data_IF_804516956211
#
_entry.id   IF_804516956211
#
_cell.length_a   1.000
_cell.length_b   1.000
_cell.length_c   1.000
_cell.angle_alpha   90.00
_cell.angle_beta   90.00
_cell.angle_gamma   90.00
#
_symmetry.space_group_name_H-M   'P 1'
#
loop_
_entity.id
_entity.type
_entity.pdbx_description
1 polymer ?
#
# COMPACT_ATOMS: atom_id res chain seq x y z
N UNK A 1 -24.48 38.13 45.55
CA UNK A 1 -25.39 37.68 44.37
C UNK A 1 -23.47 37.74 43.73
N UNK A 2 -22.83 36.87 44.43
CA UNK A 2 -21.56 36.42 43.65
C UNK A 2 -20.83 34.42 43.79
N UNK A 3 -22.07 33.79 43.81
CA UNK A 3 -21.72 32.50 43.93
C UNK A 3 -22.52 31.78 42.79
N UNK A 4 -23.20 32.31 42.15
CA UNK A 4 -23.83 31.90 40.59
C UNK A 4 -23.05 31.70 39.36
N UNK A 5 -22.18 32.10 39.34
CA UNK A 5 -20.96 33.05 38.00
C UNK A 5 -19.80 31.87 37.92
N UNK A 6 -19.61 30.75 38.94
CA UNK A 6 -18.65 29.85 38.39
C UNK A 6 -19.10 28.46 38.09
N UNK A 7 -19.94 28.70 37.93
CA UNK A 7 -20.42 26.82 38.03
C UNK A 7 -20.53 26.65 36.02
N UNK A 8 -20.69 27.75 35.13
CA UNK A 8 -21.05 27.99 33.86
C UNK A 8 -19.72 28.28 32.94
N UNK A 9 -18.66 28.36 33.26
CA UNK A 9 -17.34 28.20 33.12
C UNK A 9 -16.63 26.77 32.73
N UNK A 10 -16.91 25.92 33.82
CA UNK A 10 -16.18 24.42 33.76
C UNK A 10 -16.68 23.39 32.60
N UNK A 11 -18.03 23.40 32.26
CA UNK A 11 -18.53 22.55 31.38
C UNK A 11 -18.04 22.83 29.33
N UNK A 12 -17.19 24.12 29.13
CA UNK A 12 -17.18 24.10 27.78
C UNK A 12 -15.80 24.34 27.75
N UNK A 13 -15.00 23.43 28.73
CA UNK A 13 -13.21 23.04 28.19
C UNK A 13 -13.47 21.21 28.15
N UNK A 14 -14.26 20.85 28.37
CA UNK A 14 -14.50 19.32 28.10
C UNK A 14 -14.69 18.76 26.35
N UNK A 15 -14.91 19.67 25.76
CA UNK A 15 -16.07 19.59 24.00
C UNK A 15 -14.57 19.60 22.85
N UNK A 16 -13.42 20.03 23.40
CA UNK A 16 -12.18 19.86 22.30
C UNK A 16 -11.46 19.07 22.27
N UNK A 17 -11.70 17.51 22.75
CA UNK A 17 -10.51 16.52 23.21
C UNK A 17 -10.86 15.12 22.12
N UNK A 18 -12.00 15.01 21.66
CA UNK A 18 -12.80 13.84 21.70
C UNK A 18 -12.61 13.59 19.72
N UNK A 19 -11.90 14.50 18.82
CA UNK A 19 -12.27 14.39 17.10
C UNK A 19 -11.28 13.30 16.76
N UNK A 20 -9.80 13.91 17.98
CA UNK A 20 -8.36 13.35 17.30
C UNK A 20 -8.68 11.42 17.07
N UNK A 21 -9.19 10.84 17.59
CA UNK A 21 -9.41 9.95 17.87
C UNK A 21 -9.97 8.42 17.28
N UNK A 22 -10.78 8.72 15.69
CA UNK A 22 -11.24 7.75 15.40
C UNK A 22 -10.79 7.86 14.01
N UNK A 23 -9.77 8.33 13.40
CA UNK A 23 -9.54 8.46 12.09
C UNK A 23 -8.26 6.81 11.82
N UNK A 24 -9.19 6.02 12.03
CA UNK A 24 -8.13 4.61 11.65
C UNK A 24 -7.72 4.24 10.44
N UNK A 25 -8.34 4.82 9.63
CA UNK A 25 -8.08 5.10 7.83
C UNK A 25 -7.05 6.15 7.93
N UNK A 26 -7.04 6.76 8.61
CA UNK A 26 -5.94 7.94 8.20
C UNK A 26 -6.09 8.71 7.03
N UNK A 27 -7.26 9.17 7.14
CA UNK A 27 -8.19 10.48 5.93
C UNK A 27 -7.22 11.37 5.72
N UNK A 28 -6.46 11.68 7.20
CA UNK A 28 -5.61 13.35 6.94
C UNK A 28 -4.58 13.08 6.51
N UNK A 29 -3.84 12.14 6.34
CA UNK A 29 -2.80 11.97 5.94
C UNK A 29 -2.51 12.64 4.81
N UNK A 30 -3.52 12.28 3.40
CA UNK A 30 -3.38 12.80 2.44
C UNK A 30 -4.37 14.07 2.09
N UNK A 31 -5.24 14.45 2.66
CA UNK A 31 -6.42 15.30 2.50
C UNK A 31 -5.58 16.67 2.37
N UNK A 32 -5.19 17.29 2.30
CA UNK A 32 -4.59 18.44 1.69
C UNK A 32 -4.09 18.27 0.88
N UNK A 33 -3.10 17.17 0.72
CA UNK A 33 -2.21 16.77 -1.16
C UNK A 33 -3.49 16.73 -1.88
N UNK A 34 -4.31 16.11 -1.35
CA UNK A 34 -5.11 15.46 -2.52
C UNK A 34 -5.98 16.35 -3.37
N UNK A 35 -5.93 17.91 -2.07
CA UNK A 35 -7.10 19.08 -2.82
C UNK A 35 -5.96 19.91 -4.01
N UNK A 36 -4.43 19.54 -3.37
CA UNK A 36 -3.19 20.80 -4.02
C UNK A 36 -3.71 19.03 -5.86
N UNK A 37 -3.53 17.97 -5.78
CA UNK A 37 -3.79 17.06 -6.57
C UNK A 37 -4.47 17.04 -7.32
N UNK A 38 -5.87 16.95 -7.38
CA UNK A 38 -7.09 17.35 -8.28
C UNK A 38 -6.84 18.97 -9.13
N UNK A 39 -5.84 19.26 -8.53
CA UNK A 39 -5.41 21.06 -9.49
C UNK A 39 -4.48 20.63 -10.64
N UNK A 40 -3.75 19.74 -10.68
CA UNK A 40 -3.06 19.25 -11.56
C UNK A 40 -3.57 18.67 -12.84
N UNK A 41 -2.68 19.14 -14.03
CA UNK A 41 -3.45 18.35 -15.24
C UNK A 41 -3.08 16.79 -15.05
N UNK A 42 -4.05 16.45 -16.36
CA UNK A 42 -3.87 14.71 -15.81
C UNK A 42 -2.44 13.69 -16.36
N UNK A 43 -1.41 14.97 -17.13
CA UNK A 43 -0.04 14.20 -17.41
C UNK A 43 0.79 14.03 -15.55
N UNK A 44 0.38 15.40 -14.66
CA UNK A 44 0.84 15.21 -13.47
C UNK A 44 0.03 14.20 -12.37
N UNK A 45 -1.17 13.40 -12.81
CA UNK A 45 -1.72 12.94 -11.91
C UNK A 45 -1.83 11.56 -12.38
N UNK A 46 -1.13 11.01 -13.71
CA UNK A 46 -1.18 9.83 -14.79
C UNK A 46 -1.74 8.57 -13.99
N UNK A 47 -1.21 8.43 -12.52
CA UNK A 47 -1.31 6.86 -12.23
C UNK A 47 -1.07 7.33 -10.58
N UNK A 48 -2.08 6.55 -9.64
CA UNK A 48 -1.94 6.82 -8.45
C UNK A 48 -1.34 5.06 -7.66
N UNK A 49 -0.18 5.19 -7.19
CA UNK A 49 0.25 4.16 -6.31
C UNK A 49 -0.57 4.09 -5.18
N UNK A 50 -1.51 3.25 -4.80
CA UNK A 50 -2.17 3.34 -3.32
C UNK A 50 -1.78 1.95 -2.52
N UNK A 51 -0.83 1.60 -1.28
CA UNK A 51 -0.34 0.72 -0.52
C UNK A 51 -0.20 1.21 0.66
N UNK A 52 1.14 0.27 1.15
CA UNK A 52 1.11 0.17 2.60
C UNK A 52 2.53 1.19 2.98
N UNK A 53 3.41 0.40 4.09
CA UNK A 53 4.87 1.16 3.96
C UNK A 53 5.45 0.98 2.35
N UNK A 54 5.89 -0.27 2.08
CA UNK A 54 6.54 -0.72 1.01
C UNK A 54 6.03 0.74 -0.07
N UNK A 55 5.04 0.97 -0.62
CA UNK A 55 4.34 2.55 -1.45
C UNK A 55 5.07 3.61 -0.61
N UNK A 56 4.82 3.75 0.60
CA UNK A 56 5.11 4.87 1.14
C UNK A 56 6.76 5.32 1.34
N UNK A 57 7.63 4.29 1.58
CA UNK A 57 8.92 4.15 1.56
C UNK A 57 9.18 4.63 0.30
N UNK A 58 9.02 4.19 -0.92
CA UNK A 58 9.09 4.16 -2.42
C UNK A 58 9.35 5.63 -2.91
N UNK A 59 7.86 6.27 -2.41
CA UNK A 59 7.40 7.75 -2.52
C UNK A 59 8.65 8.78 -1.70
N UNK A 60 8.93 8.56 -0.62
CA UNK A 60 9.80 9.04 0.19
C UNK A 60 11.08 9.47 0.03
N UNK A 61 11.61 8.02 -0.74
CA UNK A 61 12.89 7.74 -1.24
C UNK A 61 13.55 8.07 -2.28
N UNK A 62 12.73 7.79 -3.18
CA UNK A 62 12.62 7.83 -4.84
C UNK A 62 11.61 9.03 -5.41
N UNK A 63 11.09 9.90 -4.38
CA UNK A 63 10.01 10.94 -5.36
C UNK A 63 10.08 11.24 -6.60
N UNK A 64 11.39 11.64 -7.26
CA UNK A 64 11.41 11.79 -8.49
C UNK A 64 11.01 10.91 -9.44
N UNK A 65 11.14 9.72 -9.16
CA UNK A 65 10.25 8.37 -10.30
C UNK A 65 9.01 8.76 -10.27
N UNK A 66 8.52 9.15 -8.75
CA UNK A 66 6.70 9.29 -9.13
C UNK A 66 6.27 10.54 -9.96
N UNK A 67 7.48 11.52 -9.63
CA UNK A 67 6.95 13.25 -10.23
C UNK A 67 6.69 13.18 -11.33
N UNK A 68 8.45 12.67 -12.25
CA UNK A 68 9.11 12.62 -13.25
C UNK A 68 8.09 11.74 -14.59
N UNK A 69 7.60 10.96 -13.88
CA UNK A 69 6.24 10.16 -14.54
C UNK A 69 5.09 10.49 -14.40
N UNK A 70 4.83 11.51 -13.75
CA UNK A 70 3.42 11.92 -13.56
C UNK A 70 2.38 10.97 -12.34
N UNK A 71 2.98 10.01 -11.79
CA UNK A 71 2.90 9.16 -10.60
C UNK A 71 2.24 10.08 -9.34
N UNK A 72 1.42 9.52 -8.65
CA UNK A 72 1.18 9.82 -7.10
C UNK A 72 0.96 9.14 -6.26
N UNK A 73 2.38 8.90 -5.01
CA UNK A 73 1.87 8.12 -4.07
C UNK A 73 0.79 8.41 -3.21
N UNK A 74 0.28 7.50 -2.81
CA UNK A 74 -0.51 6.86 -1.61
C UNK A 74 -0.50 6.11 -0.78
N UNK A 75 0.78 5.53 -0.31
CA UNK A 75 1.25 4.47 0.70
C UNK A 75 0.61 5.20 2.15
N UNK A 76 0.61 4.53 2.98
CA UNK A 76 0.56 4.51 4.17
C UNK A 76 0.95 3.36 5.61
N UNK A 77 1.97 3.66 6.02
CA UNK A 77 2.87 2.63 6.43
C UNK A 77 2.45 2.26 7.65
N UNK A 78 2.18 0.97 7.77
CA UNK A 78 1.74 -0.34 8.53
C UNK A 78 -0.13 -0.61 8.23
N UNK A 79 -0.48 -0.33 6.97
CA UNK A 79 -1.80 -0.21 6.93
C UNK A 79 -1.91 -1.65 6.21
N UNK A 80 -3.11 -2.19 6.45
CA UNK A 80 -3.80 -3.60 6.16
C UNK A 80 -4.77 -2.71 4.66
N UNK A 81 -5.16 -4.27 3.88
CA UNK A 81 -6.20 -3.98 2.83
C UNK A 81 -7.14 -2.97 3.40
N UNK A 82 -7.51 -3.40 4.53
CA UNK A 82 -8.94 -2.97 5.40
C UNK A 82 -9.06 -1.30 5.47
N UNK A 83 -8.03 -0.60 5.52
CA UNK A 83 -7.81 0.81 5.76
C UNK A 83 -7.69 1.33 4.05
N UNK A 84 -7.01 0.85 3.55
CA UNK A 84 -6.59 1.23 1.96
C UNK A 84 -7.94 1.21 1.60
N UNK A 85 -8.93 0.24 1.59
CA UNK A 85 -10.96 0.13 0.75
C UNK A 85 -11.12 1.30 1.87
N UNK A 86 -11.33 1.81 2.82
CA UNK A 86 -12.03 2.93 3.59
C UNK A 86 -11.38 4.39 2.68
N UNK A 87 -10.09 4.75 2.42
CA UNK A 87 -9.42 5.63 1.64
C UNK A 87 -9.34 5.66 0.42
N UNK A 88 -10.25 4.50 -0.40
CA UNK A 88 -9.82 4.61 -1.91
C UNK A 88 -10.58 5.28 -2.74
N UNK A 89 -11.66 5.92 -1.88
CA UNK A 89 -12.41 6.92 -2.77
C UNK A 89 -11.56 8.02 -2.95
N UNK A 90 -11.24 8.67 -1.81
CA UNK A 90 -10.37 9.92 -1.08
C UNK A 90 -9.35 9.54 -2.19
N UNK A 91 -8.57 8.91 -2.08
CA UNK A 91 -6.81 8.58 -2.14
C UNK A 91 -7.29 8.49 -3.73
N UNK A 92 -7.75 7.58 -4.15
CA UNK A 92 -7.75 7.56 -5.53
C UNK A 92 -8.55 7.82 -6.96
N UNK A 93 -9.78 7.80 -6.52
CA UNK A 93 -11.34 7.97 -7.31
C UNK A 93 -11.25 9.57 -7.31
N UNK A 94 -11.58 10.32 -6.56
CA UNK A 94 -11.39 11.50 -6.45
C UNK A 94 -10.36 11.76 -7.25
N UNK A 95 -9.07 11.81 -7.38
CA UNK A 95 -8.38 12.34 -8.06
C UNK A 95 -8.30 11.92 -9.61
N UNK A 96 -8.74 11.43 -9.79
CA UNK A 96 -9.47 10.82 -11.70
C UNK A 96 -8.36 10.54 -12.05
N UNK A 97 -7.36 9.14 -11.75
CA UNK A 97 -5.73 8.98 -12.67
C UNK A 97 -6.11 8.19 -13.47
N UNK A 98 -5.60 8.47 -14.69
CA UNK A 98 -5.84 7.18 -15.65
C UNK A 98 -5.67 5.79 -15.05
N UNK A 99 -4.97 4.99 -14.21
CA UNK A 99 -4.66 3.88 -14.15
C UNK A 99 -4.19 4.32 -12.14
N UNK A 100 -4.77 2.93 -11.52
CA UNK A 100 -4.18 2.70 -10.41
C UNK A 100 -3.25 1.48 -9.62
N UNK A 101 -1.95 1.34 -9.52
CA UNK A 101 -1.34 0.16 -8.98
C UNK A 101 -1.77 0.09 -7.28
N UNK A 102 -2.37 -0.73 -7.37
CA UNK A 102 -2.70 -1.69 -6.13
C UNK A 102 -1.81 -2.92 -5.27
N UNK A 103 -1.00 -1.93 -4.13
CA UNK A 103 -0.25 -3.42 -3.52
C UNK A 103 -0.57 -3.05 -2.06
N UNK A 104 -1.00 -4.19 -1.73
CA UNK A 104 -1.39 -4.59 -0.59
C UNK A 104 -1.56 -5.72 0.11
N UNK A 105 -1.96 -5.96 1.56
CA UNK A 105 -1.52 -7.50 1.90
C UNK A 105 -0.66 -7.72 2.82
N UNK A 106 0.48 -7.49 2.52
CA UNK A 106 1.77 -7.43 3.72
C UNK A 106 1.37 -7.33 5.02
N UNK A 107 0.51 -6.25 5.83
CA UNK A 107 0.41 -6.27 7.21
C UNK A 107 -0.78 -6.66 7.43
N UNK A 108 -1.84 -7.08 6.46
CA UNK A 108 -3.00 -8.25 6.74
C UNK A 108 -2.03 -9.60 6.94
N UNK A 109 -1.15 -10.02 6.19
CA UNK A 109 -0.29 -11.42 7.19
C UNK A 109 0.48 -11.28 8.22
N UNK A 110 1.14 -9.97 8.22
CA UNK A 110 1.68 -9.76 9.83
C UNK A 110 0.70 -9.43 10.54
N UNK A 111 -0.53 -9.83 10.92
CA UNK A 111 -1.64 -9.39 11.67
C UNK A 111 -1.56 -7.99 12.03
N UNK A 112 -1.47 -7.01 11.79
CA UNK A 112 -1.64 -5.17 11.71
C UNK A 112 -3.14 -5.37 12.23
N UNK A 113 -3.51 -4.83 13.08
CA UNK A 113 -4.87 -4.45 13.29
C UNK A 113 -6.19 -5.36 13.68
N UNK A 114 -6.01 -6.74 12.81
CA UNK A 114 -6.80 -8.07 13.05
C UNK A 114 -5.99 -9.40 12.79
N UNK A 115 -6.66 -10.48 12.97
CA UNK A 115 -6.57 -11.44 12.24
C UNK A 115 -6.18 -11.90 11.16
N UNK A 116 -5.34 -11.99 10.53
CA UNK A 116 -5.15 -12.89 8.89
C UNK A 116 -6.33 -13.46 8.82
N UNK A 117 -7.32 -13.20 8.08
CA UNK A 117 -8.15 -13.92 7.26
C UNK A 117 -7.90 -13.98 5.32
N UNK A 118 -7.74 -14.91 4.93
CA UNK A 118 -6.85 -14.69 3.44
C UNK A 118 -8.06 -14.34 2.56
N UNK A 119 -9.42 -15.10 2.69
CA UNK A 119 -10.74 -14.58 2.22
C UNK A 119 -10.74 -12.88 1.78
N UNK A 120 -10.47 -12.50 2.84
CA UNK A 120 -11.15 -11.06 3.47
C UNK A 120 -10.43 -10.22 2.90
N UNK A 121 -8.85 -10.18 3.33
CA UNK A 121 -7.48 -9.69 2.29
C UNK A 121 -7.73 -10.06 1.11
N UNK A 122 -8.35 -10.71 0.23
CA UNK A 122 -8.39 -10.92 -1.17
C UNK A 122 -9.65 -9.99 -1.44
N UNK A 123 -10.37 -10.30 -0.84
CA UNK A 123 -11.98 -9.58 -1.13
C UNK A 123 -11.58 -7.93 -1.20
N UNK A 124 -10.80 -7.09 -0.09
CA UNK A 124 -10.39 -5.87 0.08
C UNK A 124 -9.66 -5.78 -1.28
N UNK A 125 -9.01 -6.75 -1.83
CA UNK A 125 -7.94 -6.06 -2.79
C UNK A 125 -8.45 -6.26 -4.36
N UNK A 126 -10.21 -6.97 -4.30
CA UNK A 126 -10.60 -6.77 -4.94
C UNK A 126 -12.08 -5.83 -5.05
N UNK A 127 -12.26 -5.35 -4.33
CA UNK A 127 -13.02 -4.59 -4.07
C UNK A 127 -12.53 -2.95 -4.92
N UNK A 128 -11.44 -2.86 -4.01
CA UNK A 128 -10.09 -1.54 -4.71
C UNK A 128 -10.77 -1.87 -6.14
N UNK A 129 -10.26 -2.72 -6.43
CA UNK A 129 -9.64 -3.25 -8.42
C UNK A 129 -11.13 -2.81 -9.06
N UNK A 130 -12.47 -3.22 -8.24
CA UNK A 130 -13.55 -3.04 -8.98
C UNK A 130 -14.49 -2.09 -8.47
N UNK A 131 -14.06 -0.71 -7.90
CA UNK A 131 -13.89 0.37 -7.62
C UNK A 131 -13.76 1.24 -8.41
N UNK A 132 -12.65 1.36 -9.14
CA UNK A 132 -11.43 1.31 -10.03
C UNK A 132 -12.13 1.06 -11.47
N UNK A 133 -12.46 0.23 -11.50
CA UNK A 133 -12.90 -0.03 -12.87
C UNK A 133 -14.34 0.28 -13.36
N UNK A 134 -14.82 0.67 -12.48
CA UNK A 134 -16.33 1.47 -12.21
C UNK A 134 -16.28 2.66 -12.61
N UNK A 135 -15.11 3.49 -11.95
CA UNK A 135 -15.35 4.65 -12.51
C UNK A 135 -13.60 4.98 -13.45
N UNK A 136 -14.05 3.76 -14.33
CA UNK A 136 -13.24 3.98 -15.41
C UNK A 136 -11.73 3.85 -15.22
N UNK A 137 -10.79 3.93 -14.03
CA UNK A 137 -9.66 3.89 -13.36
C UNK A 137 -8.74 2.09 -14.29
N UNK A 138 -8.02 2.29 -15.04
CA UNK A 138 -7.14 1.37 -15.35
C UNK A 138 -6.50 0.44 -14.20
N UNK A 139 -6.73 -0.81 -13.88
CA UNK A 139 -6.27 -1.45 -13.11
C UNK A 139 -5.27 -2.14 -13.21
N UNK A 140 -3.79 -2.07 -12.20
CA UNK A 140 -2.65 -2.71 -12.28
C UNK A 140 -2.64 -3.33 -10.70
N UNK A 141 -2.67 -4.82 -10.79
CA UNK A 141 -2.42 -5.39 -9.36
C UNK A 141 -1.00 -5.86 -9.11
N UNK A 142 -0.41 -6.03 -7.97
CA UNK A 142 0.54 -5.93 -8.00
C UNK A 142 0.75 -7.83 -6.53
N UNK A 143 1.71 -8.27 -6.96
CA UNK A 143 2.10 -9.42 -6.14
C UNK A 143 2.55 -8.71 -4.84
N UNK A 144 2.05 -9.41 -3.78
CA UNK A 144 2.84 -9.08 -2.30
C UNK A 144 4.61 -9.58 -2.72
N UNK A 145 5.57 -8.66 -1.84
CA UNK A 145 6.96 -8.62 -2.02
C UNK A 145 7.03 -10.25 -1.40
N UNK A 146 8.10 -10.45 -1.51
CA UNK A 146 8.72 -11.65 -0.31
C UNK A 146 8.86 -11.36 0.82
N UNK A 147 8.41 -11.57 1.70
CA UNK A 147 8.82 -11.60 3.35
C UNK A 147 8.94 -12.84 4.08
N UNK A 148 10.19 -13.39 4.93
CA UNK A 148 10.34 -14.84 5.66
C UNK A 148 9.89 -14.07 7.25
N UNK A 149 10.47 -13.21 7.46
CA UNK A 149 9.82 -13.03 8.73
C UNK A 149 9.19 -11.44 9.04
N UNK A 150 8.36 -11.40 9.54
CA UNK A 150 8.03 -10.07 10.08
C UNK A 150 8.47 -9.74 11.56
N UNK A 151 10.04 -8.60 11.64
CA UNK A 151 10.41 -8.05 12.69
C UNK A 151 9.28 -7.97 13.51
N UNK A 152 8.77 -7.10 13.60
CA UNK A 152 7.65 -6.89 14.33
C UNK A 152 6.75 -7.66 15.00
N UNK A 153 6.60 -8.43 14.12
CA UNK A 153 5.59 -9.94 14.40
C UNK A 153 6.53 -10.92 14.38
N UNK A 154 6.75 -11.41 15.39
CA UNK A 154 7.70 -12.92 15.42
C UNK A 154 6.65 -14.12 15.19
N UNK A 155 6.00 -14.29 15.93
CA UNK A 155 4.87 -14.68 15.85
C UNK A 155 4.51 -15.50 14.71
N UNK A 156 4.38 -14.55 14.01
CA UNK A 156 4.24 -14.77 12.38
C UNK A 156 5.27 -15.92 11.75
N UNK A 157 5.31 -17.35 11.59
CA UNK A 157 6.33 -17.90 11.16
C UNK A 157 5.56 -18.27 9.53
N UNK A 158 4.51 -18.47 9.26
CA UNK A 158 3.74 -18.94 8.18
C UNK A 158 3.61 -17.86 6.68
N UNK A 159 4.36 -16.82 7.20
CA UNK A 159 4.59 -15.99 5.80
C UNK A 159 4.52 -16.03 5.00
N UNK A 160 6.04 -16.58 4.31
CA UNK A 160 6.20 -17.60 3.17
C UNK A 160 4.92 -17.83 2.24
N UNK A 161 4.07 -18.95 2.74
CA UNK A 161 3.37 -19.97 2.68
C UNK A 161 1.68 -18.73 2.05
N UNK A 162 1.62 -18.10 3.13
CA UNK A 162 0.20 -17.09 3.17
C UNK A 162 0.43 -15.98 2.12
N UNK A 163 2.23 -16.18 1.81
CA UNK A 163 1.90 -14.73 0.72
C UNK A 163 2.27 -15.52 -0.55
N UNK A 164 2.57 -16.40 -0.92
CA UNK A 164 2.14 -17.57 -2.18
C UNK A 164 1.02 -17.76 -2.20
N UNK A 165 0.20 -18.10 -1.64
CA UNK A 165 -1.82 -17.99 -1.43
C UNK A 165 -1.94 -16.79 -2.18
N UNK A 166 -1.71 -15.79 -1.55
CA UNK A 166 -2.71 -14.63 -2.12
C UNK A 166 -2.00 -14.16 -2.84
N UNK A 167 -0.78 -14.44 -3.38
CA UNK A 167 -0.25 -14.22 -4.66
C UNK A 167 -1.18 -14.66 -6.04
N UNK A 168 -1.14 -16.06 -5.56
CA UNK A 168 -2.19 -17.15 -6.46
C UNK A 168 -3.53 -16.50 -7.37
N UNK A 169 -3.76 -15.91 -6.29
CA UNK A 169 -5.39 -15.31 -5.98
C UNK A 169 -5.53 -14.31 -6.98
N UNK A 170 -4.60 -12.99 -5.97
CA UNK A 170 -3.79 -11.99 -6.91
C UNK A 170 -4.24 -12.03 -8.58
N UNK A 171 -3.19 -12.86 -8.82
CA UNK A 171 -2.52 -13.43 -10.29
C UNK A 171 -3.79 -13.58 -11.32
N UNK A 172 -4.53 -14.90 -10.74
CA UNK A 172 -5.60 -15.73 -11.39
C UNK A 172 -6.80 -14.55 -11.60
N UNK A 173 -7.16 -13.47 -10.74
CA UNK A 173 -7.99 -12.69 -10.46
C UNK A 173 -7.75 -11.78 -11.45
N UNK A 174 -6.37 -10.89 -11.69
CA UNK A 174 -6.12 -10.19 -12.41
C UNK A 174 -6.13 -10.54 -13.80
N UNK A 175 -5.80 -12.05 -14.06
CA UNK A 175 -5.82 -12.79 -15.53
C UNK A 175 -8.06 -12.99 -15.91
N UNK A 176 -8.11 -13.16 -14.86
CA UNK A 176 -9.85 -13.38 -15.45
C UNK A 176 -10.28 -12.03 -15.63
N UNK A 177 -10.34 -11.02 -15.44
CA UNK A 177 -10.77 -9.86 -15.44
C UNK A 177 -9.62 -8.75 -16.28
N UNK A 178 -8.68 -9.45 -17.00
CA UNK A 178 -8.04 -8.92 -18.28
C UNK A 178 -7.08 -7.86 -17.68
N UNK A 179 -6.97 -7.25 -16.24
CA UNK A 179 -6.05 -6.58 -15.25
C UNK A 179 -4.59 -7.05 -15.59
N UNK A 180 -3.92 -5.47 -15.40
CA UNK A 180 -2.32 -5.70 -15.70
C UNK A 180 -1.73 -6.60 -14.00
N UNK A 181 -1.36 -7.54 -14.27
CA UNK A 181 -0.50 -7.95 -12.78
C UNK A 181 0.92 -8.03 -13.01
N UNK A 182 1.16 -7.37 -11.91
CA UNK A 182 2.77 -7.10 -11.41
C UNK A 182 3.86 -8.00 -10.80
N UNK A 183 4.60 -9.10 -11.16
CA UNK A 183 5.28 -9.86 -10.42
C UNK A 183 6.61 -9.66 -9.95
N UNK A 184 6.30 -8.36 -8.27
CA UNK A 184 7.04 -8.13 -7.76
C UNK A 184 7.95 -9.03 -7.08
N UNK A 185 7.00 -10.65 -6.61
CA UNK A 185 7.67 -11.81 -5.56
C UNK A 185 8.50 -12.40 -6.27
N UNK A 186 7.98 -12.97 -7.89
CA UNK A 186 8.87 -13.60 -8.49
C UNK A 186 10.73 -13.07 -8.79
N UNK A 187 10.07 -11.47 -8.75
CA UNK A 187 11.10 -10.70 -9.65
C UNK A 187 12.64 -10.20 -8.70
N UNK A 188 11.88 -10.84 -6.84
CA UNK A 188 12.68 -10.39 -5.72
C UNK A 188 12.85 -11.37 -4.70
N UNK A 189 12.34 -12.59 -5.05
CA UNK A 189 12.78 -13.61 -4.46
C UNK A 189 14.07 -14.10 -4.37
N UNK A 190 14.68 -14.60 -3.56
CA UNK A 190 15.87 -15.65 -3.27
C UNK A 190 15.29 -16.81 -4.17
N UNK A 191 16.41 -17.31 -4.63
CA UNK A 191 16.18 -18.49 -5.10
C UNK A 191 17.59 -19.49 -5.03
N UNK A 192 17.37 -21.19 -4.27
CA UNK A 192 18.26 -21.73 -3.57
C UNK A 192 19.14 -22.03 -4.90
N UNK A 193 20.13 -23.06 -4.62
CA UNK A 193 20.99 -23.89 -5.34
C UNK A 193 20.52 -24.52 -6.93
N UNK A 194 19.56 -24.88 -6.38
CA UNK A 194 18.64 -25.75 -7.97
C UNK A 194 17.44 -24.67 -8.11
N UNK A 195 17.22 -23.44 -8.46
CA UNK A 195 16.67 -22.88 -8.89
C UNK A 195 15.54 -22.18 -8.40
N UNK A 196 15.04 -23.49 -6.88
CA UNK A 196 14.07 -23.02 -6.36
C UNK A 196 13.90 -21.62 -5.43
N UNK A 197 12.31 -21.13 -5.77
CA UNK A 197 12.27 -20.02 -4.64
C UNK A 197 12.12 -20.17 -3.09
N UNK A 198 13.00 -19.73 -2.84
CA UNK A 198 13.04 -19.99 -0.78
C UNK A 198 11.93 -19.27 0.07
N UNK A 199 11.43 -18.17 -0.51
CA UNK A 199 10.13 -16.88 -0.26
C UNK A 199 11.04 -15.89 0.54
N UNK A 200 12.29 -16.12 0.78
CA UNK A 200 12.96 -14.60 1.04
C UNK A 200 12.87 -13.61 0.29
N UNK A 201 13.28 -12.76 0.51
CA UNK A 201 14.17 -11.40 -0.44
C UNK A 201 15.51 -11.84 -0.85
N UNK A 202 15.45 -11.15 -2.25
CA UNK A 202 17.32 -12.05 -2.25
C UNK A 202 18.19 -10.73 -1.00
N UNK A 203 19.31 -11.13 -0.94
CA UNK A 203 19.77 -10.32 -0.09
C UNK A 203 20.54 -8.86 -0.96
N UNK A 204 20.49 -8.08 -0.10
CA UNK A 204 21.42 -6.57 -0.65
C UNK A 204 19.69 -5.75 -1.06
N UNK A 205 18.60 -6.08 -0.91
CA UNK A 205 17.72 -5.54 -1.74
C UNK A 205 16.66 -4.96 -0.94
N UNK A 206 17.18 -5.45 0.45
CA UNK A 206 15.74 -4.67 1.46
C UNK A 206 16.56 -3.64 2.45
N UNK A 207 15.48 -3.16 3.14
CA UNK A 207 16.49 -2.25 4.33
C UNK A 207 17.20 -3.32 5.61
N UNK A 208 18.30 -2.34 6.36
CA UNK A 208 19.37 -2.89 7.04
C UNK A 208 18.49 -2.97 8.49
N UNK A 209 19.08 -3.73 9.13
CA UNK A 209 19.04 -3.62 10.89
C UNK A 209 20.00 -3.00 11.32
N UNK A 210 19.57 -2.74 12.42
CA UNK A 210 21.00 -2.49 13.02
C UNK A 210 22.40 -2.66 13.61
N UNK A 211 22.08 -4.60 13.44
CA UNK A 211 23.00 -5.31 13.02
C UNK A 211 23.81 -5.03 11.59
N UNK A 212 23.21 -4.58 10.49
CA UNK A 212 23.96 -4.63 9.55
C UNK A 212 23.59 -5.43 8.60
N UNK A 213 22.47 -6.57 9.27
CA UNK A 213 21.81 -7.89 8.55
C UNK A 213 20.57 -7.21 7.18
N UNK A 214 20.43 -7.91 6.50
CA UNK A 214 19.32 -7.66 5.50
C UNK A 214 17.81 -7.77 6.48
N UNK A 215 16.95 -6.61 6.71
CA UNK A 215 15.10 -6.64 7.00
C UNK A 215 14.86 -7.94 6.36
N UNK A 216 14.82 -8.20 4.97
CA UNK A 216 14.05 -9.08 3.99
C UNK A 216 12.35 -8.81 3.77
N UNK A 217 12.14 -7.79 4.33
CA UNK A 217 10.40 -7.64 3.80
C UNK A 217 10.34 -5.82 3.33
N UNK A 218 10.89 -5.18 3.90
CA UNK A 218 11.12 -3.37 3.14
C UNK A 218 12.01 -3.30 2.41
N UNK A 219 11.63 -3.12 0.33
CA UNK A 219 12.68 -2.62 -0.28
C UNK A 219 13.72 -1.37 -0.45
N UNK A 220 14.74 -1.67 0.04
CA UNK A 220 15.67 -0.52 -0.47
C UNK A 220 15.40 -0.12 -1.57
N UNK A 221 16.52 0.99 -2.14
CA UNK A 221 16.73 1.52 -3.24
C UNK A 221 17.14 0.56 -4.40
N UNK A 222 17.72 -0.51 -3.77
CA UNK A 222 18.02 -1.45 -5.09
C UNK A 222 16.62 -2.37 -5.33
N UNK A 223 16.12 -2.25 -4.44
CA UNK A 223 14.85 -3.27 -4.45
C UNK A 223 13.69 -2.24 -5.11
N UNK A 224 13.60 -0.98 -4.89
CA UNK A 224 12.84 -0.18 -6.06
C UNK A 224 13.43 -0.06 -7.47
N UNK A 225 14.36 -0.23 -7.72
CA UNK A 225 15.12 -0.35 -8.96
C UNK A 225 14.92 -1.30 -9.56
N UNK A 226 14.64 -2.58 -8.96
CA UNK A 226 13.91 -3.57 -9.68
C UNK A 226 12.40 -3.54 -9.75
N UNK A 227 11.85 -2.80 -8.90
CA UNK A 227 10.40 -2.66 -8.95
C UNK A 227 9.74 -2.00 -9.66
N UNK A 228 10.47 -0.70 -10.36
CA UNK A 228 10.37 0.22 -11.05
C UNK A 228 10.50 -0.14 -12.75
N UNK A 229 11.32 -0.55 -13.32
CA UNK A 229 10.91 -1.44 -15.11
C UNK A 229 9.85 -2.05 -14.97
N UNK A 230 9.14 -2.68 -13.98
CA UNK A 230 8.02 -3.78 -14.54
C UNK A 230 6.50 -3.06 -14.09
N UNK A 231 7.12 -2.18 -13.28
CA UNK A 231 5.53 -1.59 -12.68
C UNK A 231 5.58 -0.43 -14.48
N UNK A 232 6.37 -0.07 -14.52
CA UNK A 232 6.27 1.57 -15.65
C UNK A 232 6.19 0.46 -17.26
N UNK A 233 6.62 -0.60 -17.15
CA UNK A 233 5.82 -1.65 -18.25
C UNK A 233 4.48 -2.15 -18.66
N UNK A 234 3.70 -2.45 -17.02
CA UNK A 234 2.43 -2.69 -17.04
C UNK A 234 1.69 -1.20 -17.32
N UNK A 235 2.18 0.08 -16.68
CA UNK A 235 2.32 1.11 -16.90
C UNK A 235 1.67 1.63 -18.45
N UNK A 236 2.58 1.77 -19.02
CA UNK A 236 2.85 1.97 -20.88
C UNK A 236 1.54 1.18 -21.67
N UNK A 237 0.93 -0.45 -21.17
CA UNK A 237 -0.09 -1.01 -21.87
C UNK A 237 -1.34 -0.50 -21.50
N UNK A 238 -1.42 0.40 -20.28
CA UNK A 238 -3.06 0.83 -19.96
C UNK A 238 -3.25 2.61 -19.60
N UNK A 239 -1.98 2.77 -19.51
CA UNK A 239 -2.18 4.31 -19.06
C UNK A 239 -1.24 5.25 -20.36
N UNK A 240 -1.80 5.12 -21.67
CA UNK A 240 -1.34 5.75 -23.12
C UNK A 240 -1.81 7.25 -23.09
#
# INVERSE_FOLDING_TARGET
>A
MLKKIICSALIAMCAIGTQAQNDWANFGRYHADNQTVKTLPQEKRKVVFIGNSITDNWYSRHGEFFRDNGYIGRGISGQTTYQMVLRFYEDVVNLHPKAVVINGGTNDIALNNHPYVEDRTFQNITIMAQIAKQNKIKVILTSVTPCEKYGWRPEVTDAIEKIRSLNARIKEYARKNKFQYVDYYSAMVEVDANGKATGRMRPGISDKRSDGTDEGCHPNLAGYAIMEPLVQSAIKKVAK
#
